data_IF_473488547763
#
_entry.id   IF_473488547763
#
_cell.length_a   1.000
_cell.length_b   1.000
_cell.length_c   1.000
_cell.angle_alpha   90.00
_cell.angle_beta   90.00
_cell.angle_gamma   90.00
#
_symmetry.space_group_name_H-M   'P 1'
#
loop_
_entity.id
_entity.type
_entity.pdbx_description
1 polymer ?
#
# COMPACT_ATOMS: atom_id res chain seq x y z
N UNK A 1 -10.80 4.43 2.65
CA UNK A 1 -10.08 5.24 2.40
C UNK A 1 -10.30 6.51 4.03
N UNK A 2 -11.11 6.73 4.29
CA UNK A 2 -11.32 8.04 5.21
C UNK A 2 -10.55 7.29 6.19
N UNK A 3 -9.91 6.61 6.95
CA UNK A 3 -9.51 5.79 8.24
C UNK A 3 -7.92 5.78 7.43
N UNK A 4 -7.27 6.14 6.75
CA UNK A 4 -6.47 6.28 6.18
C UNK A 4 -5.49 7.72 5.44
N UNK A 5 -6.76 8.92 6.08
CA UNK A 5 -6.01 9.92 6.35
C UNK A 5 -5.78 10.77 4.83
N UNK A 6 -6.38 10.30 3.81
CA UNK A 6 -6.42 10.64 2.48
C UNK A 6 -7.52 11.28 2.23
N UNK A 7 -7.24 12.94 1.63
CA UNK A 7 -8.51 13.83 1.27
C UNK A 7 -9.32 12.87 0.44
N UNK A 8 -10.70 13.35 0.67
CA UNK A 8 -12.09 12.32 -0.63
C UNK A 8 -11.25 13.56 -1.82
N UNK A 9 -10.64 12.26 -2.65
CA UNK A 9 -10.32 13.03 -4.05
C UNK A 9 -11.47 13.37 -4.89
N UNK A 10 -11.24 14.05 -5.69
CA UNK A 10 -12.56 14.12 -6.86
C UNK A 10 -13.43 13.10 -7.52
N UNK A 11 -14.53 12.91 -7.16
CA UNK A 11 -15.57 12.16 -8.38
C UNK A 11 -15.69 10.87 -6.93
N UNK A 12 -16.55 10.37 -7.69
CA UNK A 12 -17.52 9.24 -7.00
C UNK A 12 -16.80 7.91 -7.39
N UNK A 13 -16.40 7.16 -6.22
CA UNK A 13 -15.24 6.10 -6.05
C UNK A 13 -16.45 4.56 -6.84
N UNK A 14 -16.03 4.25 -7.73
CA UNK A 14 -17.13 3.23 -8.43
C UNK A 14 -16.88 1.67 -7.29
N UNK A 15 -15.15 1.70 -7.05
CA UNK A 15 -14.66 0.62 -5.93
C UNK A 15 -14.62 0.99 -4.70
N UNK A 16 -15.05 0.46 -3.76
CA UNK A 16 -15.18 0.98 -2.15
C UNK A 16 -13.11 0.99 -1.61
N UNK A 17 -12.47 1.54 -1.04
CA UNK A 17 -11.27 1.14 -0.77
C UNK A 17 -10.32 2.46 -0.84
N UNK A 18 -8.58 1.99 -0.83
CA UNK A 18 -7.79 2.81 -1.58
C UNK A 18 -7.75 2.37 -3.05
N UNK A 19 -7.53 3.86 -3.98
CA UNK A 19 -6.42 3.62 -5.10
C UNK A 19 -5.25 2.92 -5.15
N UNK A 20 -4.29 2.71 -5.92
CA UNK A 20 -3.44 2.25 -6.25
C UNK A 20 -2.64 3.15 -5.94
N UNK A 21 -2.75 4.37 -6.67
CA UNK A 21 -1.90 5.80 -6.49
C UNK A 21 -2.04 6.48 -5.39
N UNK A 22 -3.10 6.21 -4.43
CA UNK A 22 -3.22 6.54 -3.22
C UNK A 22 -2.50 5.31 -1.86
N UNK A 23 -2.29 4.11 -2.45
CA UNK A 23 -1.49 3.73 -1.81
C UNK A 23 -0.06 3.87 -1.53
N UNK A 24 0.47 4.17 -2.88
CA UNK A 24 1.73 4.82 -3.56
C UNK A 24 2.29 6.03 -2.92
N UNK A 25 1.38 7.43 -2.88
CA UNK A 25 0.99 8.20 -1.83
C UNK A 25 1.43 7.97 -0.54
N UNK A 26 0.62 6.69 0.44
CA UNK A 26 0.77 7.08 1.58
C UNK A 26 1.91 5.98 2.11
N UNK A 27 2.53 5.12 1.29
CA UNK A 27 3.95 4.30 1.14
C UNK A 27 4.82 5.06 0.67
N UNK A 28 4.93 6.25 0.33
CA UNK A 28 5.90 6.69 0.15
C UNK A 28 6.65 6.74 -1.24
N UNK A 29 6.20 5.52 -2.28
CA UNK A 29 6.63 4.78 -3.33
C UNK A 29 5.90 5.41 -4.61
N UNK A 30 6.74 5.09 -5.73
CA UNK A 30 6.10 5.28 -7.06
C UNK A 30 4.98 4.52 -7.55
N UNK A 31 4.17 4.86 -8.03
CA UNK A 31 2.69 4.12 -8.25
C UNK A 31 3.25 2.65 -9.41
N UNK A 32 4.28 2.77 -10.16
CA UNK A 32 5.00 1.79 -10.87
C UNK A 32 5.58 0.54 -9.82
N UNK A 33 6.13 1.36 -8.96
CA UNK A 33 7.35 0.68 -7.93
C UNK A 33 5.68 -0.23 -6.85
N UNK A 34 4.73 0.40 -6.54
CA UNK A 34 3.48 -0.39 -5.72
C UNK A 34 3.12 -1.33 -6.80
N UNK A 35 2.53 -1.19 -8.00
CA UNK A 35 2.22 -2.17 -8.89
C UNK A 35 3.07 -3.07 -9.41
N UNK A 36 4.28 -3.18 -9.35
CA UNK A 36 5.46 -4.45 -9.38
C UNK A 36 5.14 -5.03 -8.08
N UNK A 37 4.68 -4.73 -6.91
CA UNK A 37 4.95 -5.20 -5.36
C UNK A 37 3.36 -6.10 -5.87
N UNK A 38 2.42 -5.41 -6.43
CA UNK A 38 0.83 -6.09 -6.27
C UNK A 38 1.21 -7.07 -7.27
N UNK A 39 1.95 -7.27 -8.58
CA UNK A 39 2.27 -8.30 -8.93
C UNK A 39 3.38 -9.32 -8.93
N UNK A 40 3.67 -9.54 -7.07
CA UNK A 40 4.76 -10.37 -6.70
C UNK A 40 5.79 -10.00 -6.76
N UNK A 41 6.38 -9.12 -7.66
CA UNK A 41 7.76 -8.64 -7.71
C UNK A 41 8.04 -7.86 -6.08
N UNK A 42 8.83 -8.18 -5.13
CA UNK A 42 9.19 -8.07 -4.06
C UNK A 42 10.40 -8.23 -4.02
N UNK A 43 11.60 -8.63 -4.99
CA UNK A 43 12.69 -8.20 -5.14
C UNK A 43 13.30 -6.87 -4.56
N UNK A 44 13.99 -6.69 -3.90
CA UNK A 44 14.93 -5.71 -3.31
C UNK A 44 13.97 -4.36 -2.78
N UNK A 45 12.87 -4.61 -2.35
CA UNK A 45 12.40 -4.24 -1.32
C UNK A 45 12.62 -4.09 0.27
N UNK A 46 12.94 -2.72 0.71
CA UNK A 46 13.38 -2.57 1.71
C UNK A 46 12.32 -3.02 2.92
N UNK A 47 13.14 -3.22 4.06
CA UNK A 47 12.02 -2.96 5.47
C UNK A 47 10.81 -1.69 5.80
N UNK A 48 11.55 -0.49 5.16
CA UNK A 48 11.18 0.78 5.62
C UNK A 48 9.85 0.98 4.75
N UNK A 49 9.90 0.31 3.23
CA UNK A 49 9.07 0.03 2.44
C UNK A 49 7.57 -0.73 3.10
N UNK A 50 8.31 -1.78 3.35
CA UNK A 50 7.41 -3.03 3.69
C UNK A 50 6.62 -2.31 5.05
N UNK A 51 6.93 -1.65 6.17
CA UNK A 51 6.59 -1.23 6.82
C UNK A 51 6.05 -0.35 6.40
N UNK A 52 5.74 1.13 5.55
CA UNK A 52 5.13 2.07 5.04
C UNK A 52 4.25 1.39 4.43
N UNK A 53 4.08 0.27 4.12
CA UNK A 53 2.50 -0.62 2.86
C UNK A 53 1.91 -1.11 4.42
N UNK A 54 2.74 -1.43 5.27
CA UNK A 54 1.87 -2.41 6.23
C UNK A 54 1.17 -0.78 7.03
N UNK A 55 1.46 0.03 7.58
CA UNK A 55 0.86 0.65 7.84
C UNK A 55 -0.14 1.64 7.19
N UNK A 56 0.28 1.80 5.82
CA UNK A 56 -0.97 2.05 4.37
C UNK A 56 -2.05 1.46 4.25
N UNK A 57 -1.95 0.01 4.22
CA UNK A 57 -3.18 -1.12 4.44
C UNK A 57 -3.81 -0.75 5.10
N UNK A 58 -3.38 -0.51 6.67
CA UNK A 58 -3.64 -1.21 7.97
C UNK A 58 -3.66 -1.91 8.15
N UNK A 59 -2.58 -3.22 8.00
CA UNK A 59 -2.28 -4.29 7.77
C UNK A 59 -2.27 -4.98 9.54
N UNK A 60 -2.77 -5.39 10.25
CA UNK A 60 -2.83 -6.77 11.18
C UNK A 60 -1.37 -7.02 11.74
N UNK A 61 -0.90 -7.50 12.62
CA UNK A 61 0.29 -8.23 12.79
C UNK A 61 0.50 -9.73 12.44
N UNK A 62 -0.40 -10.27 11.82
CA UNK A 62 -0.28 -11.25 11.19
C UNK A 62 0.00 -11.03 9.56
N UNK A 63 -1.01 -10.44 9.16
CA UNK A 63 -0.65 -9.90 7.60
C UNK A 63 0.43 -8.70 7.40
N UNK A 64 1.02 -8.16 8.28
CA UNK A 64 2.29 -7.54 8.19
C UNK A 64 3.09 -9.08 8.28
N UNK A 65 3.63 -9.36 9.18
CA UNK A 65 4.26 -11.04 9.37
C UNK A 65 4.48 -11.36 8.11
N UNK A 66 3.15 -12.26 7.39
CA UNK A 66 2.79 -12.71 6.17
C UNK A 66 3.72 -11.59 4.80
N UNK A 67 3.41 -10.47 5.59
CA UNK A 67 4.27 -9.46 4.12
C UNK A 67 5.63 -9.52 3.77
N UNK A 68 6.06 -9.29 5.51
CA UNK A 68 7.45 -9.71 5.13
C UNK A 68 8.44 -10.97 4.76
N UNK A 69 7.93 -12.17 4.80
CA UNK A 69 7.97 -13.44 4.66
C UNK A 69 7.85 -13.46 2.91
N UNK A 70 6.93 -12.86 2.38
CA UNK A 70 6.89 -13.02 1.12
C UNK A 70 8.06 -12.34 0.37
N UNK A 71 8.71 -11.59 1.24
CA UNK A 71 10.16 -10.28 0.56
C UNK A 71 11.10 -10.78 1.14
#
# INVERSE_FOLDING_TARGET
PDMAGIPKGSGARRVPGLRREEVAILSGVSVDYYTRIEKGDLTGVSDEVLDALARALQLTEDESAYLYDLA
#
